data_IF_297391551901
#
_entry.id   IF_297391551901
#
_cell.length_a   1.000
_cell.length_b   1.000
_cell.length_c   1.000
_cell.angle_alpha   90.00
_cell.angle_beta   90.00
_cell.angle_gamma   90.00
#
_symmetry.space_group_name_H-M   'P 1'
#
loop_
_entity.id
_entity.type
_entity.pdbx_description
1 polymer ?
#
# COMPACT_ATOMS: atom_id res chain seq x y z
N UNK A 1 -6.27 -34.40 -49.99
CA UNK A 1 -7.56 -33.96 -48.78
C UNK A 1 -7.01 -32.90 -47.50
N UNK A 2 -6.93 -31.70 -47.73
CA UNK A 2 -6.27 -30.55 -46.83
C UNK A 2 -7.51 -30.57 -45.71
N UNK A 3 -6.95 -30.55 -44.84
CA UNK A 3 -7.73 -30.18 -43.47
C UNK A 3 -7.47 -28.84 -43.19
N UNK A 4 -8.52 -28.58 -43.27
CA UNK A 4 -8.77 -27.39 -42.37
C UNK A 4 -8.78 -26.93 -41.25
N UNK A 5 -7.83 -26.51 -40.05
CA UNK A 5 -8.17 -26.92 -38.51
C UNK A 5 -9.00 -25.19 -38.44
N UNK A 6 -10.45 -25.26 -38.36
CA UNK A 6 -10.89 -23.99 -37.34
C UNK A 6 -10.03 -23.88 -36.04
N UNK A 7 -9.32 -22.58 -36.33
CA UNK A 7 -9.20 -22.32 -34.72
C UNK A 7 -10.59 -21.67 -34.31
N UNK A 8 -11.38 -22.06 -33.74
CA UNK A 8 -12.39 -21.33 -33.02
C UNK A 8 -11.92 -20.81 -32.06
N UNK A 9 -11.39 -19.06 -32.14
CA UNK A 9 -11.19 -18.34 -31.14
C UNK A 9 -12.00 -17.85 -30.42
N UNK A 10 -12.03 -18.50 -29.69
CA UNK A 10 -13.05 -17.88 -27.57
C UNK A 10 -12.66 -17.19 -27.41
N UNK A 11 -13.39 -15.89 -27.87
CA UNK A 11 -13.84 -14.87 -27.21
C UNK A 11 -14.36 -14.69 -25.72
N UNK A 12 -13.47 -15.33 -25.25
CA UNK A 12 -13.92 -14.90 -23.70
C UNK A 12 -14.56 -13.55 -23.41
N UNK A 13 -15.66 -13.29 -23.60
CA UNK A 13 -16.05 -11.87 -22.86
C UNK A 13 -15.83 -12.05 -21.64
N UNK A 14 -14.88 -11.47 -21.14
CA UNK A 14 -14.66 -10.76 -19.70
C UNK A 14 -15.80 -10.20 -19.58
N UNK A 15 -16.91 -10.74 -18.87
CA UNK A 15 -17.76 -10.28 -18.27
C UNK A 15 -17.27 -8.88 -17.21
N UNK A 16 -17.32 -7.51 -17.70
CA UNK A 16 -16.59 -6.88 -16.66
C UNK A 16 -17.37 -7.42 -15.46
N UNK A 17 -16.13 -7.85 -14.48
CA UNK A 17 -16.83 -8.56 -13.49
C UNK A 17 -17.31 -6.88 -12.47
N UNK A 18 -18.77 -6.81 -12.42
CA UNK A 18 -18.95 -6.00 -11.39
C UNK A 18 -19.13 -6.37 -9.83
N UNK A 19 -18.46 -5.76 -9.11
CA UNK A 19 -18.17 -6.49 -7.64
C UNK A 19 -19.37 -6.22 -6.55
N UNK A 20 -20.50 -5.51 -7.68
CA UNK A 20 -21.34 -5.21 -6.57
C UNK A 20 -22.50 -6.13 -6.32
N UNK A 21 -22.30 -7.28 -7.86
CA UNK A 21 -22.81 -8.15 -7.78
C UNK A 21 -25.20 -7.92 -8.49
N UNK A 22 -24.84 -6.80 -9.02
CA UNK A 22 -26.33 -5.88 -9.41
C UNK A 22 -25.99 -5.79 -10.71
N UNK A 23 -26.66 -5.47 -11.79
CA UNK A 23 -26.02 -4.71 -12.85
C UNK A 23 -26.15 -3.07 -12.41
N UNK A 24 -24.63 -3.22 -13.56
CA UNK A 24 -23.69 -1.49 -12.93
C UNK A 24 -24.68 -0.60 -13.26
N UNK A 25 -25.32 0.30 -12.89
CA UNK A 25 -25.60 2.04 -12.40
C UNK A 25 -24.74 2.47 -13.65
N UNK A 26 -25.31 2.69 -14.82
CA UNK A 26 -24.68 2.88 -16.15
C UNK A 26 -24.50 4.81 -15.98
N UNK A 27 -23.70 5.50 -15.60
CA UNK A 27 -23.82 7.27 -15.51
C UNK A 27 -22.89 6.90 -17.08
N UNK A 28 -23.53 8.72 -17.51
CA UNK A 28 -22.95 9.03 -18.39
C UNK A 28 -21.37 9.32 -19.03
N UNK A 29 -21.12 9.68 -17.40
CA UNK A 29 -19.64 10.49 -17.24
C UNK A 29 -18.94 9.41 -17.23
N UNK A 30 -18.80 7.90 -17.63
CA UNK A 30 -18.11 6.66 -17.22
C UNK A 30 -17.70 6.78 -18.35
N UNK A 31 -18.66 7.00 -19.77
CA UNK A 31 -17.98 7.35 -20.89
C UNK A 31 -16.41 8.28 -21.01
N UNK A 32 -15.67 7.77 -21.70
CA UNK A 32 -14.36 8.69 -21.92
C UNK A 32 -14.43 9.59 -22.86
N UNK A 33 -15.53 9.15 -23.96
CA UNK A 33 -15.56 10.06 -24.75
C UNK A 33 -17.24 10.59 -24.89
N UNK A 34 -17.26 11.65 -24.91
CA UNK A 34 -18.39 12.50 -25.17
C UNK A 34 -20.01 12.47 -26.83
N UNK A 35 -20.73 12.86 -26.24
CA UNK A 35 -21.79 12.26 -27.74
C UNK A 35 -20.77 13.14 -28.99
N UNK A 36 -20.28 14.26 -28.87
CA UNK A 36 -19.58 15.47 -29.75
C UNK A 36 -17.78 14.14 -30.12
N UNK A 37 -17.68 13.37 -29.64
CA UNK A 37 -16.61 12.93 -29.99
C UNK A 37 -15.49 13.33 -29.14
N UNK A 38 -15.12 14.13 -28.12
CA UNK A 38 -14.01 14.35 -27.36
C UNK A 38 -13.62 13.26 -26.51
N UNK A 39 -12.44 13.17 -26.31
CA UNK A 39 -12.48 12.07 -25.51
C UNK A 39 -11.45 12.15 -24.26
N UNK A 40 -11.75 11.97 -23.21
CA UNK A 40 -11.39 12.46 -22.06
C UNK A 40 -11.10 11.42 -20.94
N UNK A 41 -9.91 11.66 -19.93
CA UNK A 41 -9.40 10.63 -18.70
C UNK A 41 -9.55 11.87 -17.83
N UNK A 42 -10.43 11.88 -16.91
CA UNK A 42 -10.31 12.51 -15.75
C UNK A 42 -9.75 11.67 -14.54
N UNK A 43 -8.67 11.93 -14.29
CA UNK A 43 -7.85 11.43 -13.13
C UNK A 43 -7.17 12.24 -11.72
N UNK A 44 -8.28 11.78 -10.57
CA UNK A 44 -8.22 12.22 -9.43
C UNK A 44 -7.03 12.39 -8.66
N UNK A 45 -6.30 13.23 -8.54
CA UNK A 45 -5.01 12.98 -7.47
C UNK A 45 -5.61 13.16 -5.77
N UNK A 46 -5.50 12.06 -5.05
CA UNK A 46 -6.25 12.05 -3.64
C UNK A 46 -5.15 11.84 -2.58
N UNK A 47 -4.50 13.39 -2.54
CA UNK A 47 -2.86 13.50 -1.68
C UNK A 47 -3.17 14.62 -0.40
N UNK A 48 -2.45 14.30 0.50
CA UNK A 48 -2.39 15.83 1.27
C UNK A 48 -2.17 16.97 0.89
N UNK A 49 -2.79 18.36 1.42
CA UNK A 49 -2.37 19.55 1.15
C UNK A 49 -1.14 19.75 1.89
N UNK A 50 -0.86 19.26 3.19
CA UNK A 50 -0.02 19.49 4.18
C UNK A 50 1.64 18.65 3.40
N UNK A 51 2.34 19.72 3.57
CA UNK A 51 3.62 19.42 2.81
C UNK A 51 4.70 18.50 3.87
N UNK A 52 4.12 18.66 5.27
CA UNK A 52 5.41 17.47 6.51
C UNK A 52 4.90 15.78 5.62
N UNK A 53 4.22 15.74 4.72
CA UNK A 53 4.23 14.54 3.95
C UNK A 53 5.23 14.41 2.40
N UNK A 54 6.15 13.38 2.42
CA UNK A 54 6.72 13.32 1.21
C UNK A 54 5.89 13.02 -0.40
N UNK A 55 5.02 12.59 0.18
CA UNK A 55 3.93 12.35 -1.04
C UNK A 55 2.68 13.37 -0.57
N UNK A 56 2.92 14.43 -0.93
CA UNK A 56 1.67 15.82 -0.77
C UNK A 56 1.52 16.11 -2.33
N UNK A 57 -0.14 16.66 -2.02
CA UNK A 57 -0.06 17.55 -3.66
C UNK A 57 0.86 18.01 -4.29
N UNK A 58 1.24 19.28 -3.43
CA UNK A 58 2.77 20.03 -3.78
C UNK A 58 3.72 19.84 -4.36
N UNK A 59 4.16 18.53 -3.69
CA UNK A 59 5.34 17.78 -4.26
C UNK A 59 4.65 17.20 -5.75
N UNK A 60 3.73 16.12 -5.64
CA UNK A 60 2.99 15.32 -6.43
C UNK A 60 2.61 16.10 -7.78
N UNK A 61 1.78 16.99 -7.73
CA UNK A 61 1.05 17.68 -8.40
C UNK A 61 2.30 18.23 -10.33
N UNK A 62 3.30 19.01 -10.08
CA UNK A 62 4.46 19.43 -11.02
C UNK A 62 4.98 18.34 -11.58
N UNK A 63 5.72 17.19 -10.75
CA UNK A 63 5.55 15.61 -11.55
C UNK A 63 4.89 15.36 -12.59
N UNK A 64 3.42 15.20 -11.79
CA UNK A 64 2.56 14.60 -12.97
C UNK A 64 2.89 15.42 -14.17
N UNK A 65 2.53 16.77 -13.86
CA UNK A 65 1.77 17.53 -14.80
C UNK A 65 3.45 17.65 -15.94
N UNK A 66 4.56 17.46 -15.59
CA UNK A 66 5.76 16.81 -16.50
C UNK A 66 5.84 15.71 -17.00
N UNK A 67 5.36 14.89 -16.64
CA UNK A 67 5.24 13.49 -17.23
C UNK A 67 3.83 13.90 -18.22
N UNK A 68 3.03 14.36 -18.19
CA UNK A 68 1.98 14.18 -19.37
C UNK A 68 2.16 14.98 -20.88
N UNK A 69 4.04 15.80 -20.27
CA UNK A 69 4.49 16.50 -21.29
C UNK A 69 5.80 15.74 -22.28
N UNK A 70 6.18 14.38 -21.21
CA UNK A 70 6.79 13.22 -22.22
C UNK A 70 5.98 12.62 -23.30
N UNK A 71 6.70 12.71 -24.00
CA UNK A 71 6.59 11.68 -25.24
C UNK A 71 5.95 10.43 -25.44
N UNK A 72 6.79 9.63 -24.16
CA UNK A 72 6.94 8.68 -24.60
C UNK A 72 5.17 7.96 -23.38
N UNK A 73 5.26 8.98 -22.28
CA UNK A 73 3.60 9.45 -21.77
C UNK A 73 2.27 9.46 -22.97
N UNK A 74 2.92 10.24 -23.87
CA UNK A 74 1.56 10.98 -24.71
C UNK A 74 1.66 10.08 -25.72
N UNK A 75 2.00 9.33 -26.20
CA UNK A 75 2.62 8.05 -27.27
C UNK A 75 1.60 6.87 -26.50
N UNK A 76 1.70 6.68 -25.32
CA UNK A 76 0.71 5.43 -24.26
C UNK A 76 -0.58 5.85 -24.47
N UNK A 77 -1.49 6.82 -24.58
CA UNK A 77 -2.60 6.90 -25.13
C UNK A 77 -2.76 7.15 -26.51
N UNK A 78 -4.19 6.65 -27.11
CA UNK A 78 -4.55 6.68 -28.29
C UNK A 78 -4.88 8.36 -28.42
N UNK A 79 -4.74 8.46 -29.88
CA UNK A 79 -4.55 9.93 -30.44
C UNK A 79 -6.11 11.00 -30.25
N UNK A 80 -6.30 11.50 -29.57
CA UNK A 80 -7.54 12.48 -29.54
C UNK A 80 -7.97 12.40 -27.95
N UNK A 81 -7.73 11.19 -27.79
CA UNK A 81 -8.00 11.65 -25.77
C UNK A 81 -6.90 12.77 -25.02
N UNK A 82 -7.82 13.28 -24.37
CA UNK A 82 -7.17 14.41 -23.44
C UNK A 82 -7.14 13.87 -21.79
N UNK A 83 -6.13 14.36 -21.24
CA UNK A 83 -5.97 13.74 -19.74
C UNK A 83 -6.17 15.15 -18.78
N UNK A 84 -6.86 15.19 -18.10
CA UNK A 84 -7.63 16.10 -17.14
C UNK A 84 -6.74 15.59 -15.46
N UNK A 85 -6.47 16.49 -14.86
CA UNK A 85 -5.93 16.00 -13.45
C UNK A 85 -7.08 16.41 -12.94
N UNK A 86 -7.74 15.67 -11.93
CA UNK A 86 -8.39 16.97 -10.67
C UNK A 86 -7.74 16.31 -9.50
N UNK A 87 -7.61 17.24 -8.49
CA UNK A 87 -7.19 17.26 -6.80
C UNK A 87 -7.80 17.46 -5.63
N UNK A 88 -7.86 16.56 -5.22
CA UNK A 88 -8.55 16.14 -3.87
C UNK A 88 -7.54 16.00 -2.55
N UNK A 89 -7.96 17.09 -1.57
CA UNK A 89 -7.32 16.66 -0.41
C UNK A 89 -7.75 15.19 0.34
N UNK A 90 -6.97 14.66 1.49
CA UNK A 90 -7.25 13.34 2.11
C UNK A 90 -7.15 13.98 3.33
N UNK A 91 -7.01 15.36 3.94
CA UNK A 91 -6.61 16.34 5.43
C UNK A 91 -6.02 15.30 6.06
N UNK A 92 -4.45 15.47 5.89
CA UNK A 92 -3.75 14.76 7.19
C UNK A 92 -3.84 13.39 6.51
N UNK A 93 -3.80 12.88 5.56
CA UNK A 93 -3.95 11.03 5.58
C UNK A 93 -5.22 10.42 6.24
N UNK A 94 -5.95 11.10 6.96
CA UNK A 94 -7.39 10.81 7.64
C UNK A 94 -7.70 9.71 6.69
N UNK A 95 -8.35 8.33 7.43
CA UNK A 95 -9.02 7.13 6.93
C UNK A 95 -10.79 7.54 6.52
N UNK A 96 -11.24 8.43 7.12
CA UNK A 96 -12.30 9.07 6.88
C UNK A 96 -12.51 10.22 5.81
N UNK A 97 -11.66 10.98 5.70
CA UNK A 97 -11.49 12.23 4.93
C UNK A 97 -11.43 11.76 3.72
N UNK A 98 -10.38 10.42 3.47
CA UNK A 98 -10.07 10.12 2.09
C UNK A 98 -10.99 9.30 1.34
N UNK A 99 -12.28 8.48 2.28
CA UNK A 99 -13.12 7.93 1.89
C UNK A 99 -13.99 9.13 0.85
N UNK A 100 -14.44 10.23 1.97
CA UNK A 100 -15.11 11.63 1.06
C UNK A 100 -14.65 11.70 0.03
N UNK A 101 -13.08 12.14 -0.20
CA UNK A 101 -12.50 12.87 -1.30
C UNK A 101 -12.72 11.25 -2.80
N UNK A 102 -12.43 10.45 -2.33
CA UNK A 102 -12.84 9.45 -3.23
C UNK A 102 -14.06 9.25 -3.57
N UNK A 103 -15.13 9.61 -2.63
CA UNK A 103 -16.41 10.10 -3.40
C UNK A 103 -16.63 11.17 -4.08
N UNK A 104 -16.46 12.35 -3.54
CA UNK A 104 -16.22 13.63 -4.21
C UNK A 104 -15.18 13.57 -5.91
N UNK A 105 -14.39 12.74 -5.80
CA UNK A 105 -14.11 12.37 -7.02
C UNK A 105 -14.45 11.68 -8.02
N UNK A 106 -15.33 10.34 -7.16
CA UNK A 106 -16.37 9.54 -8.06
C UNK A 106 -17.83 10.52 -8.60
N UNK A 107 -18.18 11.47 -8.09
CA UNK A 107 -19.21 12.17 -8.06
C UNK A 107 -18.63 13.43 -9.02
N UNK A 108 -17.21 14.06 -9.21
CA UNK A 108 -16.96 14.81 -10.14
C UNK A 108 -16.69 13.69 -11.71
N UNK A 109 -16.97 12.23 -11.79
CA UNK A 109 -16.51 11.93 -12.83
C UNK A 109 -15.18 11.33 -13.20
N UNK A 110 -14.32 11.08 -12.37
CA UNK A 110 -13.02 10.35 -12.14
C UNK A 110 -13.32 9.35 -12.77
N UNK A 111 -12.23 8.81 -13.04
CA UNK A 111 -12.38 7.31 -13.95
C UNK A 111 -11.39 6.78 -13.29
N UNK A 112 -10.00 7.00 -12.96
CA UNK A 112 -8.80 6.51 -12.15
C UNK A 112 -8.55 7.52 -10.91
N UNK A 113 -8.22 7.12 -9.90
CA UNK A 113 -8.00 7.19 -8.55
C UNK A 113 -6.10 7.07 -8.52
N UNK A 114 -5.23 7.96 -8.17
CA UNK A 114 -3.89 8.47 -8.19
C UNK A 114 -3.67 8.83 -6.50
N UNK A 115 -3.18 7.90 -5.73
CA UNK A 115 -3.06 7.91 -4.26
C UNK A 115 -4.57 7.13 -4.00
N UNK A 116 -4.78 7.57 -2.68
CA UNK A 116 -3.85 7.95 -1.74
C UNK A 116 -2.50 6.91 -1.11
N UNK A 117 -1.39 7.52 -0.38
CA UNK A 117 -0.01 7.41 -0.62
C UNK A 117 -0.30 6.89 1.02
N UNK A 118 -0.28 7.05 1.83
CA UNK A 118 -0.76 6.69 3.29
C UNK A 118 -1.68 5.20 3.38
N UNK A 119 -1.24 4.52 4.32
CA UNK A 119 -2.10 3.48 4.36
C UNK A 119 -2.78 2.97 4.67
N UNK A 120 -3.47 4.01 6.17
CA UNK A 120 -5.01 3.85 6.48
C UNK A 120 -6.05 4.56 5.49
N UNK A 121 -5.09 5.85 4.91
CA UNK A 121 -6.25 6.64 3.96
C UNK A 121 -6.26 5.47 2.36
N UNK A 122 -5.20 4.55 2.64
CA UNK A 122 -5.20 3.82 1.04
C UNK A 122 -6.09 2.25 0.86
N UNK A 123 -5.97 1.96 2.29
CA UNK A 123 -6.87 1.13 2.61
C UNK A 123 -8.37 1.27 2.58
N UNK A 124 -8.71 2.22 3.20
CA UNK A 124 -10.38 2.66 2.99
C UNK A 124 -10.11 2.78 1.69
N UNK A 125 -9.78 3.63 0.91
CA UNK A 125 -9.83 3.88 -0.40
C UNK A 125 -10.31 2.63 -1.07
N UNK A 126 -8.81 2.18 -1.36
CA UNK A 126 -8.79 1.06 -1.85
C UNK A 126 -10.10 -0.29 -1.94
N UNK A 127 -10.74 -0.16 -0.48
CA UNK A 127 -11.70 -1.47 0.00
C UNK A 127 -12.67 -0.95 -1.04
N UNK A 128 -13.13 0.72 -1.05
CA UNK A 128 -14.28 0.74 -1.54
C UNK A 128 -14.34 0.70 -3.54
N UNK A 129 -13.09 1.19 -3.88
CA UNK A 129 -12.86 1.40 -5.48
C UNK A 129 -13.43 0.30 -6.22
N UNK A 130 -13.57 -1.13 -5.61
CA UNK A 130 -13.83 -2.10 -6.68
C UNK A 130 -15.58 -1.90 -6.99
N UNK A 131 -16.12 -1.10 -5.94
CA UNK A 131 -17.56 -0.90 -6.05
C UNK A 131 -18.25 0.85 -6.47
N UNK A 132 -17.26 1.19 -7.22
CA UNK A 132 -17.15 2.99 -7.41
C UNK A 132 -17.39 2.40 -8.96
N UNK A 133 -18.25 3.13 -9.83
CA UNK A 133 -18.41 2.89 -11.20
C UNK A 133 -19.06 1.52 -11.86
N UNK A 134 -19.06 1.21 -12.98
CA UNK A 134 -19.99 0.15 -13.37
C UNK A 134 -19.05 -1.15 -13.91
N UNK A 135 -17.78 -1.34 -13.55
CA UNK A 135 -16.41 -1.96 -13.55
C UNK A 135 -15.24 -2.06 -12.24
N UNK A 136 -15.90 -1.18 -11.21
CA UNK A 136 -15.23 -0.59 -10.06
C UNK A 136 -14.25 0.54 -10.90
N UNK A 137 -13.22 1.52 -10.55
CA UNK A 137 -12.54 2.80 -10.31
C UNK A 137 -11.23 1.62 -9.58
N UNK A 138 -10.24 2.38 -11.08
CA UNK A 138 -9.03 1.74 -10.97
C UNK A 138 -8.18 2.56 -9.91
N UNK A 139 -7.40 2.32 -9.18
CA UNK A 139 -6.65 3.10 -7.93
C UNK A 139 -5.02 2.72 -8.44
N UNK A 140 -4.54 3.96 -8.77
CA UNK A 140 -2.84 3.52 -8.73
C UNK A 140 -2.21 4.84 -7.78
N UNK A 141 -1.02 3.56 -7.52
CA UNK A 141 -0.97 4.40 -5.97
C UNK A 141 1.20 3.76 -5.88
N UNK A 142 1.99 4.79 -5.31
CA UNK A 142 3.19 4.73 -5.21
C UNK A 142 3.28 4.30 -3.75
N UNK A 143 2.48 4.64 -2.81
CA UNK A 143 2.03 4.19 -1.54
C UNK A 143 2.06 2.63 -1.20
N UNK A 144 1.01 2.64 0.02
CA UNK A 144 0.60 1.27 0.51
C UNK A 144 1.73 0.16 1.19
N UNK A 145 2.53 0.78 1.83
CA UNK A 145 3.63 0.01 2.03
C UNK A 145 3.59 -1.19 2.49
N UNK A 146 2.56 -1.36 4.17
CA UNK A 146 2.15 -2.79 4.79
C UNK A 146 1.92 -3.97 3.60
N UNK A 147 2.40 -4.94 4.14
CA UNK A 147 2.51 -6.53 3.51
C UNK A 147 0.57 -6.70 3.40
N UNK A 148 -0.13 -6.56 3.77
CA UNK A 148 -1.63 -6.28 3.17
C UNK A 148 -1.65 -6.36 1.40
N UNK A 149 -1.39 -5.10 1.57
CA UNK A 149 -1.46 -3.93 0.07
C UNK A 149 -0.65 -5.80 -0.64
N UNK A 150 0.37 -6.88 -0.87
CA UNK A 150 0.86 -7.13 -1.58
C UNK A 150 0.15 -8.73 -2.03
N UNK A 151 -0.83 -9.03 -0.94
CA UNK A 151 -1.59 -10.19 -1.10
C UNK A 151 -2.87 -10.14 -2.44
N UNK A 152 -2.75 -11.31 -2.44
CA UNK A 152 -3.53 -11.67 -4.26
C UNK A 152 -4.97 -10.58 -4.07
N UNK A 153 -4.97 -10.06 -5.46
CA UNK A 153 -5.93 -8.93 -5.75
C UNK A 153 -6.32 -9.40 -7.55
N UNK A 154 -6.99 -10.45 -7.51
CA UNK A 154 -7.51 -10.99 -8.82
C UNK A 154 -8.55 -10.86 -9.61
N UNK A 155 -9.53 -10.75 -8.16
CA UNK A 155 -10.86 -11.10 -8.50
C UNK A 155 -11.58 -10.05 -7.43
N UNK A 156 -13.20 -10.24 -7.27
CA UNK A 156 -13.80 -9.31 -6.23
C UNK A 156 -14.07 -9.26 -4.99
N UNK A 157 -13.38 -10.37 -4.91
CA UNK A 157 -13.65 -11.48 -3.56
C UNK A 157 -12.27 -10.38 -2.82
N UNK A 158 -11.11 -10.19 -3.37
CA UNK A 158 -9.91 -10.14 -2.99
C UNK A 158 -10.35 -7.98 -2.50
N UNK A 159 -9.59 -8.12 -1.16
CA UNK A 159 -9.99 -6.50 -0.81
C UNK A 159 -9.28 -5.50 -0.97
N UNK A 160 -8.29 -5.35 -2.04
CA UNK A 160 -7.64 -4.42 -3.02
C UNK A 160 -7.95 -5.15 -4.26
N UNK A 161 -8.72 -5.32 -5.07
CA UNK A 161 -9.40 -5.82 -6.23
C UNK A 161 -8.66 -4.98 -7.25
N UNK A 162 -8.96 -3.28 -6.77
CA UNK A 162 -8.67 -2.06 -8.25
C UNK A 162 -7.49 -1.99 -7.53
N UNK A 163 -6.30 -1.74 -6.81
CA UNK A 163 -5.30 -1.36 -6.49
C UNK A 163 -4.03 -2.21 -7.31
N UNK A 164 -3.38 -0.92 -7.53
CA UNK A 164 -2.10 -1.41 -8.48
C UNK A 164 -1.03 -0.43 -7.60
N UNK A 165 -0.11 -1.00 -7.04
CA UNK A 165 1.00 -0.41 -6.09
C UNK A 165 2.01 0.08 -7.59
N UNK A 166 2.27 1.31 -8.01
CA UNK A 166 3.39 1.56 -9.07
C UNK A 166 4.70 1.59 -8.33
N UNK A 167 4.81 1.98 -6.68
CA UNK A 167 6.16 2.42 -6.28
C UNK A 167 6.77 0.67 -6.05
N UNK A 168 8.60 0.84 -6.16
CA UNK A 168 8.96 -0.41 -6.47
C UNK A 168 9.53 -0.92 -5.05
N UNK A 169 8.75 -0.56 -3.56
CA UNK A 169 9.23 -1.05 -2.86
C UNK A 169 8.29 -1.05 -2.06
N UNK A 170 7.58 -2.14 -0.70
CA UNK A 170 6.97 -2.14 0.58
C UNK A 170 8.01 -2.50 1.63
N UNK A 171 7.05 -2.46 2.99
CA UNK A 171 7.93 -3.52 3.99
C UNK A 171 8.06 -4.42 3.67
N UNK A 172 7.42 -5.48 3.02
CA UNK A 172 7.90 -7.00 2.89
C UNK A 172 9.22 -6.73 2.13
N UNK A 173 9.38 -6.41 0.69
CA UNK A 173 10.81 -6.11 0.26
C UNK A 173 12.02 -5.56 1.37
N UNK A 174 11.49 -4.86 2.23
CA UNK A 174 12.50 -4.24 3.34
C UNK A 174 12.60 -5.93 4.39
N UNK A 175 11.62 -6.45 4.63
CA UNK A 175 12.25 -7.71 5.26
C UNK A 175 12.67 -8.79 4.78
N UNK A 176 12.58 -8.69 3.43
CA UNK A 176 12.86 -10.07 2.78
C UNK A 176 14.99 -9.51 2.89
N UNK A 177 14.81 -7.67 2.64
CA UNK A 177 15.91 -7.82 2.34
C UNK A 177 17.04 -7.81 3.53
N UNK A 178 16.24 -7.18 4.89
CA UNK A 178 16.62 -7.79 6.39
C UNK A 178 16.93 -8.86 6.87
N UNK A 179 16.59 -10.19 6.36
CA UNK A 179 16.26 -11.29 6.70
C UNK A 179 17.59 -12.19 5.66
N UNK A 180 17.88 -11.53 4.81
CA UNK A 180 18.61 -12.16 4.05
C UNK A 180 20.23 -11.53 4.06
N UNK A 181 20.20 -10.58 4.65
CA UNK A 181 21.30 -9.45 5.51
C UNK A 181 21.84 -10.66 6.81
N UNK A 182 20.71 -10.94 7.48
CA UNK A 182 20.66 -11.91 8.72
C UNK A 182 20.91 -13.27 8.28
N UNK A 183 20.28 -13.44 6.82
CA UNK A 183 21.45 -15.44 6.60
C UNK A 183 22.86 -14.71 6.27
N UNK A 184 22.97 -14.06 5.62
CA UNK A 184 24.64 -14.09 5.37
C UNK A 184 25.17 -13.50 6.99
N UNK A 185 25.04 -13.16 7.59
CA UNK A 185 25.84 -12.95 9.08
C UNK A 185 25.25 -14.02 10.39
N UNK A 186 24.56 -14.75 9.73
CA UNK A 186 24.28 -15.97 10.59
C UNK A 186 23.58 -15.60 11.95
N UNK A 187 22.96 -14.38 12.03
CA UNK A 187 22.15 -13.69 13.24
C UNK A 187 20.61 -14.41 13.00
N UNK A 188 20.77 -15.10 14.22
CA UNK A 188 19.44 -16.06 14.74
C UNK A 188 18.33 -15.23 15.54
N UNK A 189 19.00 -14.57 16.34
CA UNK A 189 18.45 -13.30 17.34
C UNK A 189 18.54 -12.24 17.06
N UNK A 190 17.47 -11.36 17.56
CA UNK A 190 17.20 -9.96 17.57
C UNK A 190 16.38 -9.34 18.65
N UNK A 191 16.75 -8.18 18.71
CA UNK A 191 15.61 -7.20 19.34
C UNK A 191 14.81 -6.37 19.11
N UNK A 192 13.39 -5.74 18.44
CA UNK A 192 13.14 -5.31 17.55
C UNK A 192 12.68 -3.93 18.18
N UNK A 193 12.98 -2.78 18.32
CA UNK A 193 12.96 -1.78 19.04
C UNK A 193 12.08 -0.70 18.08
N UNK A 194 11.03 -0.27 18.80
CA UNK A 194 10.05 0.27 17.60
C UNK A 194 9.21 1.81 18.31
N UNK A 195 9.81 2.81 17.81
CA UNK A 195 8.87 3.75 17.87
C UNK A 195 7.37 4.05 17.13
N UNK A 196 6.57 3.66 17.40
CA UNK A 196 5.22 3.20 16.91
C UNK A 196 4.40 4.20 16.05
N UNK A 197 4.45 5.67 16.27
CA UNK A 197 4.26 6.82 15.89
C UNK A 197 5.69 7.41 14.85
N UNK A 198 6.62 7.12 14.80
CA UNK A 198 7.65 7.77 14.19
C UNK A 198 7.23 7.59 12.46
N UNK A 199 8.15 8.21 12.33
CA UNK A 199 7.98 8.26 10.13
C UNK A 199 6.83 8.74 9.97
N UNK A 200 6.16 9.56 10.41
CA UNK A 200 4.35 9.86 9.96
C UNK A 200 4.53 10.03 8.34
N UNK A 201 5.68 11.07 7.85
CA UNK A 201 5.59 11.69 6.75
C UNK A 201 5.43 10.15 5.53
N UNK A 202 5.97 9.60 5.91
CA UNK A 202 6.33 8.54 4.96
C UNK A 202 4.87 7.67 4.42
N UNK A 203 4.23 7.09 5.49
CA UNK A 203 3.23 6.55 5.25
C UNK A 203 1.62 6.72 5.92
N UNK A 204 2.06 7.83 6.70
CA UNK A 204 0.70 8.46 7.67
C UNK A 204 0.81 7.90 9.03
N UNK A 205 -0.15 7.85 9.73
CA UNK A 205 0.08 7.43 11.31
C UNK A 205 0.37 6.23 11.48
N UNK A 206 1.15 5.67 12.36
CA UNK A 206 1.74 4.37 12.48
C UNK A 206 2.36 3.87 11.75
N UNK A 207 3.46 4.37 10.84
CA UNK A 207 4.31 3.74 9.62
C UNK A 207 4.71 2.74 10.20
N UNK A 208 5.79 3.51 11.25
CA UNK A 208 6.92 2.59 12.37
C UNK A 208 6.71 1.79 12.58
N UNK A 209 5.09 1.51 13.35
CA UNK A 209 4.72 0.18 13.86
C UNK A 209 4.31 -0.66 12.92
N UNK A 210 3.53 -0.34 11.70
CA UNK A 210 3.40 -1.09 10.47
C UNK A 210 4.58 -1.53 9.72
N UNK A 211 5.42 -1.03 9.60
CA UNK A 211 6.68 -1.62 9.72
C UNK A 211 7.60 -2.66 9.58
N UNK A 212 7.62 -2.27 11.72
CA UNK A 212 7.94 -3.44 12.52
C UNK A 212 6.61 -4.36 12.69
N UNK A 213 5.96 -4.63 12.38
CA UNK A 213 5.02 -5.29 12.21
C UNK A 213 4.40 -6.16 11.28
N UNK A 214 5.16 -5.47 9.61
CA UNK A 214 5.51 -6.57 9.16
C UNK A 214 6.90 -7.49 8.82
N UNK A 215 8.03 -6.49 9.35
CA UNK A 215 8.89 -7.33 9.60
C UNK A 215 8.63 -8.76 10.51
N UNK A 216 8.19 -8.23 11.64
CA UNK A 216 7.75 -9.26 12.83
C UNK A 216 7.33 -10.70 11.98
N UNK A 217 6.32 -10.36 10.72
CA UNK A 217 5.46 -11.02 10.37
C UNK A 217 6.34 -12.09 9.46
N UNK A 218 7.22 -11.48 8.84
CA UNK A 218 8.22 -12.44 7.58
C UNK A 218 9.53 -13.54 8.66
N UNK A 219 9.97 -12.82 10.25
CA UNK A 219 10.81 -13.08 11.02
C UNK A 219 10.04 -14.59 11.12
N UNK A 220 8.63 -14.75 11.66
CA UNK A 220 8.19 -16.04 11.94
C UNK A 220 7.88 -16.96 10.92
N UNK A 221 7.77 -16.22 9.86
CA UNK A 221 7.68 -17.13 8.82
C UNK A 221 9.09 -17.74 8.57
N UNK A 222 10.16 -17.48 8.48
CA UNK A 222 11.28 -18.23 8.76
C UNK A 222 12.13 -18.22 10.21
N UNK A 223 11.41 -18.65 11.08
CA UNK A 223 11.66 -19.06 12.12
C UNK A 223 12.96 -18.38 13.02
N UNK A 224 12.99 -16.86 12.74
CA UNK A 224 13.63 -16.36 13.25
C UNK A 224 13.43 -15.80 14.93
N UNK A 225 14.05 -16.07 16.07
CA UNK A 225 13.78 -15.51 17.22
C UNK A 225 13.91 -13.92 17.31
N UNK A 226 12.96 -14.02 17.50
CA UNK A 226 13.00 -12.05 17.83
C UNK A 226 11.84 -11.36 19.34
N UNK A 227 12.49 -10.42 19.55
CA UNK A 227 11.57 -9.92 21.06
C UNK A 227 11.14 -8.51 20.63
N UNK A 228 10.04 -8.46 20.92
CA UNK A 228 9.54 -6.90 20.37
C UNK A 228 9.75 -6.23 22.01
N UNK A 229 9.95 -4.83 21.54
CA UNK A 229 9.81 -3.58 22.46
C UNK A 229 9.50 -2.53 21.90
N UNK A 230 7.96 -1.91 22.26
CA UNK A 230 7.49 -0.64 22.15
C UNK A 230 8.07 0.42 23.30
N UNK A 231 8.73 1.18 22.17
CA UNK A 231 8.82 2.47 23.14
C UNK A 231 8.15 3.33 24.21
N UNK A 232 6.97 3.16 23.50
CA UNK A 232 5.61 3.78 24.36
C UNK A 232 5.18 2.83 25.40
N UNK A 233 5.68 2.07 25.65
CA UNK A 233 5.01 0.60 26.55
C UNK A 233 5.94 0.89 28.01
N UNK A 234 7.31 1.81 28.02
CA UNK A 234 8.25 1.74 28.97
C UNK A 234 7.60 2.65 29.94
N UNK A 235 7.69 1.54 31.45
CA UNK A 235 6.91 1.59 32.78
C UNK A 235 7.50 2.92 33.32
N UNK A 236 7.84 4.24 32.65
CA UNK A 236 8.87 5.74 33.35
C UNK A 236 10.24 5.53 33.57
N UNK A 237 10.80 4.21 32.84
CA UNK A 237 12.18 4.01 32.87
C UNK A 237 13.05 4.64 31.41
N UNK A 238 13.85 5.08 31.47
CA UNK A 238 14.96 5.29 30.69
C UNK A 238 15.16 4.36 29.35
N UNK A 239 15.52 4.89 27.93
CA UNK A 239 15.65 3.73 27.18
C UNK A 239 17.10 2.79 27.50
N UNK A 240 17.94 3.68 28.45
CA UNK A 240 19.01 2.56 28.58
C UNK A 240 18.83 1.56 29.37
N UNK A 241 17.34 2.35 30.55
CA UNK A 241 17.71 0.68 31.65
C UNK A 241 16.42 -0.31 31.01
N UNK A 242 15.49 0.15 29.74
CA UNK A 242 14.91 -0.45 29.29
C UNK A 242 15.47 -1.42 28.47
N UNK A 243 16.72 -1.09 27.72
CA UNK A 243 17.31 -1.73 27.35
C UNK A 243 18.49 -2.61 27.33
N UNK A 244 18.80 -1.87 28.35
CA UNK A 244 19.32 -3.13 29.80
C UNK A 244 18.86 -4.33 30.31
N UNK A 245 17.37 -3.82 30.42
CA UNK A 245 16.17 -4.98 30.56
C UNK A 245 16.35 -6.17 29.73
N UNK A 246 15.79 -5.50 28.40
CA UNK A 246 15.60 -6.04 27.16
C UNK A 246 16.75 -7.69 26.79
N UNK A 247 18.00 -6.74 26.95
CA UNK A 247 19.33 -7.19 26.83
C UNK A 247 19.56 -8.18 27.95
N UNK A 248 19.45 -7.69 29.23
CA UNK A 248 19.97 -8.39 30.40
C UNK A 248 19.51 -9.67 30.99
N UNK A 249 17.97 -9.68 30.38
CA UNK A 249 17.49 -11.46 30.42
C UNK A 249 17.77 -12.16 29.67
N UNK A 250 18.45 -11.65 28.08
CA UNK A 250 19.00 -12.76 27.20
C UNK A 250 20.29 -13.67 27.55
N UNK A 251 21.44 -12.72 27.85
CA UNK A 251 22.89 -13.14 28.48
C UNK A 251 22.69 -13.44 29.78
N UNK A 252 21.86 -13.24 30.74
CA UNK A 252 22.19 -13.52 31.98
C UNK A 252 21.57 -15.46 32.19
N UNK A 253 22.67 -15.85 31.36
CA UNK A 253 22.49 -17.46 31.74
C UNK A 253 22.54 -17.57 33.66
N UNK A 254 21.32 -18.61 33.65
CA UNK A 254 21.17 -19.08 35.29
C UNK A 254 22.94 -19.88 35.24
N UNK A 255 23.77 -18.93 36.35
CA UNK A 255 25.06 -19.83 36.61
C UNK A 255 24.38 -20.96 37.08
N UNK A 256 24.53 -22.35 36.41
CA UNK A 256 24.65 -23.59 36.94
C UNK A 256 24.80 -23.77 38.58
N UNK A 257 23.78 -23.92 38.89
CA UNK A 257 24.22 -24.22 40.66
C UNK A 257 25.05 -25.58 40.86
N UNK A 258 26.07 -25.21 40.43
CA UNK A 258 26.64 -26.59 41.11
C UNK A 258 26.51 -27.32 42.19
N UNK A 259 25.55 -27.94 42.54
CA UNK A 259 24.81 -28.89 43.80
C UNK A 259 25.89 -30.04 43.73
N UNK A 260 27.25 -29.35 43.96
CA UNK A 260 28.17 -30.59 44.27
C UNK A 260 29.26 -29.76 45.24
N UNK A 261 28.74 -29.14 46.16
CA UNK A 261 29.81 -28.67 47.40
C UNK A 261 29.09 -28.60 49.17
N UNK A 262 28.04 -29.41 49.49
CA UNK A 262 27.64 -29.13 50.78
C UNK A 262 27.56 -30.58 51.17
N UNK A 263 28.25 -31.74 51.19
CA UNK A 263 28.38 -32.88 51.96
C UNK A 263 29.85 -32.86 52.38
N UNK A 264 29.85 -32.26 53.43
CA UNK A 264 31.26 -32.97 54.44
C UNK A 264 31.12 -31.68 55.31
#
# INVERSE_FOLDING_TARGET
MWCVFILLCACVLVDGQNCRGEEPRLRDCERVCDDHGRCRIRAALLLPKNTTYGACLAAVEPVLELAMQDTAVREAFPAGVDFEWLTYDVTDCDAAYAVISAIDAYNDCAHVFFGPACDFALASVARISKFLGGTGTPLVTTGGFTFDFVKPKQTCQDEFYMLVRAGPLGFEDLAYFLIETMRHFEWRQLLLITEPEAQVHVGGKSTCHLMMKSFANFLKMEEIIYTPWDTTSDAGLNYTENLKFYLGYKYTTPKRMDIRSSIK
#
